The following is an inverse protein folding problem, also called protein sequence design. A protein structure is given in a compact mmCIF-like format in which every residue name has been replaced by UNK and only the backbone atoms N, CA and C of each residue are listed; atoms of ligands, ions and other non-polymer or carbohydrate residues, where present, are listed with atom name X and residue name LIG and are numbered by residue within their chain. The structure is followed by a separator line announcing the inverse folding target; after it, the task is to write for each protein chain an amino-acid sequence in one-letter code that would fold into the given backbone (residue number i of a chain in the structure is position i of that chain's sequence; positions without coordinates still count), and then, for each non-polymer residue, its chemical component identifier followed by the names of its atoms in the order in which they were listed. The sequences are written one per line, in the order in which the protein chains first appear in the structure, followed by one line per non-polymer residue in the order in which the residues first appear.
data_IF_856503111412
#
_entry.id   IF_856503111412
#
_cell.length_a   1.000
_cell.length_b   1.000
_cell.length_c   1.000
_cell.angle_alpha   90.00
_cell.angle_beta   90.00
_cell.angle_gamma   90.00
#
_symmetry.space_group_name_H-M   'P 1'
#
loop_
_entity.id
_entity.type
_entity.pdbx_description
1 polymer ?
#
# COMPACT_ATOMS: atom_id res chain seq x y z
N UNK A 1 2.66 -25.49 7.77
CA UNK A 1 0.94 -24.92 8.18
C UNK A 1 -0.05 -24.72 7.51
N UNK A 2 -1.24 -25.16 7.35
CA UNK A 2 -2.12 -25.08 5.88
C UNK A 2 -2.79 -22.81 6.63
N UNK A 3 -2.13 -22.28 6.00
CA UNK A 3 -2.30 -21.02 6.14
C UNK A 3 -3.84 -20.57 5.90
N UNK A 4 -4.49 -21.10 5.34
CA UNK A 4 -5.87 -21.04 4.82
C UNK A 4 -6.58 -22.67 5.64
N UNK A 5 -7.34 -21.99 6.95
CA UNK A 5 -8.42 -23.46 7.52
C UNK A 5 -9.34 -24.09 6.14
N UNK A 6 -9.99 -25.46 6.40
CA UNK A 6 -10.81 -25.93 5.94
C UNK A 6 -11.91 -25.16 6.02
N UNK A 7 -11.98 -23.73 6.24
CA UNK A 7 -13.53 -23.34 6.32
C UNK A 7 -13.25 -21.55 5.68
N UNK A 8 -12.12 -21.83 4.62
CA UNK A 8 -11.79 -21.08 3.89
C UNK A 8 -11.54 -19.72 4.63
N UNK A 9 -10.87 -19.74 5.62
CA UNK A 9 -10.62 -18.49 6.75
C UNK A 9 -8.93 -18.46 6.68
N UNK A 10 -8.49 -17.78 6.64
CA UNK A 10 -7.18 -17.13 6.90
C UNK A 10 -6.85 -17.28 8.66
N UNK A 11 -6.00 -17.61 9.16
CA UNK A 11 -5.42 -17.43 10.37
C UNK A 11 -5.83 -16.56 11.32
N UNK A 12 -6.28 -15.02 10.86
CA UNK A 12 -6.86 -14.13 11.27
C UNK A 12 -8.12 -13.97 11.15
N UNK A 13 -8.96 -14.81 10.82
CA UNK A 13 -10.46 -14.47 10.32
C UNK A 13 -10.26 -14.16 9.26
N UNK A 14 -10.16 -13.69 8.40
CA UNK A 14 -10.32 -12.96 6.91
C UNK A 14 -10.36 -13.61 6.03
N UNK A 15 -11.44 -13.22 4.99
CA UNK A 15 -11.34 -13.89 3.43
C UNK A 15 -10.27 -13.67 2.70
N UNK A 16 -9.45 -14.36 1.70
CA UNK A 16 -8.10 -14.15 0.78
C UNK A 16 -8.47 -12.83 0.37
N UNK A 17 -9.87 -12.39 0.10
CA UNK A 17 -9.40 -11.09 -1.25
C UNK A 17 -9.95 -10.57 -0.39
N UNK A 18 -9.74 -9.86 1.37
CA UNK A 18 -9.93 -9.40 2.28
C UNK A 18 -8.91 -8.33 2.84
N UNK A 19 -8.63 -7.35 2.82
CA UNK A 19 -7.53 -6.40 3.41
C UNK A 19 -7.81 -5.94 4.40
N UNK A 20 -7.08 -5.80 5.30
CA UNK A 20 -6.82 -5.14 6.74
C UNK A 20 -7.41 -3.55 6.92
N UNK A 21 -7.91 -3.40 7.75
CA UNK A 21 -8.38 -2.19 7.82
C UNK A 21 -7.33 -0.91 7.61
N UNK A 22 -7.52 0.10 6.58
CA UNK A 22 -6.61 1.25 6.32
C UNK A 22 -6.68 2.34 6.61
N UNK A 23 -5.84 3.26 8.15
CA UNK A 23 -5.77 3.55 8.30
C UNK A 23 -5.18 4.97 7.79
N UNK A 24 -5.80 6.22 7.28
CA UNK A 24 -4.51 7.32 7.06
C UNK A 24 -4.95 8.37 7.76
N UNK A 25 -3.75 9.25 7.43
CA UNK A 25 -3.66 10.71 8.18
C UNK A 25 -2.72 11.31 7.42
N UNK A 26 -3.28 12.97 6.96
CA UNK A 26 -1.89 13.50 6.50
C UNK A 26 -2.30 15.03 7.27
N UNK A 27 -0.40 15.27 7.37
CA UNK A 27 -0.21 16.02 8.16
C UNK A 27 0.26 15.78 9.21
N UNK A 28 0.89 14.96 9.48
CA UNK A 28 1.48 14.43 10.92
C UNK A 28 2.73 14.97 11.46
N UNK A 29 3.50 15.45 10.46
CA UNK A 29 4.72 15.89 10.77
C UNK A 29 4.76 17.34 10.69
N UNK A 30 4.37 18.88 11.55
CA UNK A 30 4.47 19.74 11.54
C UNK A 30 6.26 20.24 11.26
N UNK A 31 6.95 19.83 10.77
CA UNK A 31 8.36 19.79 10.51
C UNK A 31 8.72 20.06 8.31
N UNK A 32 7.93 19.25 8.39
CA UNK A 32 7.74 18.52 6.32
C UNK A 32 7.23 19.32 6.21
N UNK A 33 7.49 19.41 4.81
CA UNK A 33 6.12 20.13 3.49
C UNK A 33 5.09 19.37 3.51
N UNK A 34 5.26 17.99 3.61
CA UNK A 34 4.14 17.10 3.42
C UNK A 34 4.85 16.09 3.96
N UNK A 35 3.51 15.87 4.56
CA UNK A 35 3.56 14.00 5.67
C UNK A 35 2.33 13.20 5.80
N UNK A 36 2.80 12.04 5.53
CA UNK A 36 1.37 11.55 6.21
C UNK A 36 1.87 10.14 6.84
N UNK A 37 1.13 9.78 7.75
CA UNK A 37 0.87 8.19 8.23
C UNK A 37 -0.22 7.23 7.70
N UNK A 38 -0.06 6.09 7.29
CA UNK A 38 -0.45 5.17 7.09
C UNK A 38 -0.66 3.94 7.46
N UNK A 39 -1.15 3.33 7.83
CA UNK A 39 -1.43 2.06 8.59
C UNK A 39 -2.31 1.03 7.95
N UNK A 40 -2.04 0.03 7.92
CA UNK A 40 -1.90 -1.26 7.28
C UNK A 40 -2.65 -2.10 7.96
N UNK A 41 -3.33 -2.60 9.19
CA UNK A 41 -3.19 -3.48 9.80
C UNK A 41 -2.13 -3.31 11.23
N UNK A 42 -1.35 -4.25 10.80
CA UNK A 42 -0.11 -3.96 11.89
C UNK A 42 1.18 -3.30 11.36
N UNK A 43 0.85 -2.77 9.98
CA UNK A 43 2.57 -2.55 8.92
C UNK A 43 1.81 -0.51 9.53
N UNK A 44 2.61 0.06 10.23
CA UNK A 44 2.83 1.29 9.92
C UNK A 44 3.65 2.26 9.30
N UNK A 45 3.28 3.11 8.99
CA UNK A 45 4.34 3.84 8.17
C UNK A 45 4.03 5.19 8.33
N UNK A 46 5.53 6.10 8.82
CA UNK A 46 5.35 7.59 8.60
C UNK A 46 6.15 7.73 7.57
N UNK A 47 5.84 8.38 6.53
CA UNK A 47 6.07 9.33 5.55
C UNK A 47 6.57 11.07 5.62
N UNK A 48 7.35 11.17 5.23
CA UNK A 48 8.21 12.72 5.47
C UNK A 48 8.68 13.15 4.10
N UNK A 49 7.74 14.09 3.24
CA UNK A 49 8.69 14.73 2.02
C UNK A 49 8.89 16.12 2.20
N UNK A 50 9.69 16.36 1.84
CA UNK A 50 10.69 17.35 2.16
C UNK A 50 11.18 17.90 0.19
N UNK A 51 10.38 19.31 -0.10
CA UNK A 51 10.27 19.22 -1.65
C UNK A 51 11.33 19.60 -2.07
N UNK A 52 10.84 20.00 -3.62
CA UNK A 52 11.89 19.69 -4.05
C UNK A 52 13.28 21.25 -4.07
N UNK A 53 13.98 20.63 -3.43
CA UNK A 53 15.62 21.17 -3.22
C UNK A 53 16.07 20.90 -4.77
N UNK A 54 17.59 22.03 -5.04
CA UNK A 54 18.13 21.67 -5.85
C UNK A 54 19.42 21.55 -4.85
N UNK A 55 20.15 20.00 -5.36
CA UNK A 55 20.74 19.30 -5.29
C UNK A 55 21.64 19.33 -3.85
N UNK A 56 20.76 18.39 -3.28
CA UNK A 56 21.68 17.62 -2.21
C UNK A 56 20.91 16.12 -2.06
N UNK A 57 21.75 14.94 -1.78
CA UNK A 57 21.72 13.85 -2.26
C UNK A 57 20.12 13.20 -1.03
N UNK A 58 19.29 12.51 -1.56
CA UNK A 58 17.99 12.50 -0.77
C UNK A 58 18.21 10.98 -0.05
N UNK A 59 17.77 11.03 1.30
CA UNK A 59 17.76 10.35 2.33
C UNK A 59 17.10 9.42 1.90
N UNK A 60 17.88 8.14 2.19
CA UNK A 60 17.14 6.86 2.08
C UNK A 60 15.78 6.66 3.07
N UNK A 61 14.80 6.07 2.96
CA UNK A 61 13.60 5.63 3.71
C UNK A 61 14.03 5.25 4.67
N UNK A 62 13.97 5.19 5.82
CA UNK A 62 13.53 4.74 6.89
C UNK A 62 12.37 4.50 7.64
N UNK A 63 12.63 3.14 7.14
CA UNK A 63 11.82 2.06 7.42
C UNK A 63 11.56 1.42 9.10
N UNK A 64 10.52 1.89 9.88
CA UNK A 64 10.26 1.51 11.71
C UNK A 64 9.24 0.95 11.65
N UNK A 65 9.76 -0.51 12.04
CA UNK A 65 8.26 -1.93 11.73
C UNK A 65 7.54 -2.01 10.96
N UNK A 66 8.33 -3.39 10.03
CA UNK A 66 6.91 -3.62 9.03
C UNK A 66 6.92 -5.11 9.34
N UNK A 67 5.59 -5.24 9.39
CA UNK A 67 4.65 -6.51 9.50
C UNK A 67 3.84 -6.93 7.99
N UNK A 68 4.83 -7.60 7.55
CA UNK A 68 4.46 -7.76 6.17
C UNK A 68 3.93 -6.64 5.34
N UNK A 69 3.87 -6.58 3.65
CA UNK A 69 3.68 -5.93 3.08
C UNK A 69 4.02 -4.59 2.91
N UNK A 70 5.37 -4.70 3.41
CA UNK A 70 5.90 -2.80 3.71
C UNK A 70 6.14 -2.30 2.08
N UNK A 71 6.47 -2.60 1.22
CA UNK A 71 6.57 -1.90 -0.09
C UNK A 71 4.96 -1.09 -0.76
N UNK A 72 4.44 -1.92 -0.92
CA UNK A 72 3.27 -1.44 -0.92
C UNK A 72 2.59 -0.52 0.01
N UNK A 73 2.35 -0.30 1.20
CA UNK A 73 2.24 0.74 2.23
C UNK A 73 2.89 2.02 1.92
N UNK A 74 4.53 1.47 2.08
CA UNK A 74 5.19 3.00 1.50
C UNK A 74 4.81 3.69 0.41
N UNK A 75 4.50 3.04 -0.98
CA UNK A 75 4.29 3.81 -1.88
C UNK A 75 3.29 4.14 -1.68
N UNK A 76 2.08 3.24 -0.77
CA UNK A 76 0.83 4.56 -0.44
C UNK A 76 0.90 5.46 0.43
N UNK A 77 1.87 5.66 1.73
CA UNK A 77 2.39 6.47 2.47
C UNK A 77 2.91 7.98 1.57
N UNK A 78 3.35 7.65 0.98
CA UNK A 78 4.44 8.29 -0.41
C UNK A 78 3.61 9.19 -0.74
N UNK A 79 2.31 8.41 -2.02
CA UNK A 79 1.52 9.46 -2.46
C UNK A 79 0.95 10.51 -1.42
N UNK A 80 -0.11 9.52 -0.48
CA UNK A 80 -0.40 10.70 0.46
C UNK A 80 0.19 11.82 0.84
N UNK A 81 1.80 11.80 1.40
CA UNK A 81 2.97 12.68 1.14
C UNK A 81 3.50 13.26 0.67
N UNK A 82 3.25 13.08 -0.98
CA UNK A 82 3.47 14.04 -1.68
C UNK A 82 1.86 14.78 -2.05
N UNK A 83 0.95 14.42 -1.87
CA UNK A 83 -0.65 15.02 -1.81
C UNK A 83 -0.54 16.03 -0.95
N UNK A 84 0.24 15.35 0.27
CA UNK A 84 -0.04 16.77 1.16
C UNK A 84 0.87 17.85 1.51
N UNK A 85 2.02 17.62 0.54
CA UNK A 85 3.19 18.98 0.19
C UNK A 85 2.67 19.48 -0.76
N UNK A 86 1.69 19.35 -2.03
CA UNK A 86 0.91 19.69 -2.76
C UNK A 86 1.93 19.54 -3.81
N UNK A 87 2.81 18.67 -4.09
CA UNK A 87 3.65 18.43 -5.21
C UNK A 87 3.09 17.89 -6.42
N UNK A 88 3.08 18.90 -7.48
CA UNK A 88 2.46 18.52 -8.89
C UNK A 88 2.77 16.95 -9.09
N UNK A 89 1.46 16.08 -8.82
CA UNK A 89 1.91 14.56 -9.54
C UNK A 89 0.97 13.86 -10.83
N UNK A 90 1.04 12.85 -11.39
CA UNK A 90 0.03 12.88 -13.04
C UNK A 90 -1.03 12.15 -11.56
N UNK A 91 -0.84 11.82 -10.98
CA UNK A 91 -2.04 11.10 -10.02
C UNK A 91 -1.78 10.75 -8.75
N UNK A 92 -2.64 10.46 -7.87
CA UNK A 92 -2.58 9.37 -6.71
C UNK A 92 -2.21 7.85 -7.28
N UNK A 93 -1.08 6.92 -6.55
CA UNK A 93 -0.70 5.67 -7.11
C UNK A 93 -1.38 4.99 -5.63
N UNK A 94 -1.39 3.98 -6.07
CA UNK A 94 -2.56 2.73 -5.15
C UNK A 94 -1.36 1.66 -5.36
N UNK A 95 -0.97 1.01 -4.28
CA UNK A 95 -0.32 -0.34 -4.22
C UNK A 95 -0.71 -0.99 -3.30
N UNK A 96 -1.27 -2.63 -4.04
CA UNK A 96 -1.86 -3.64 -3.13
C UNK A 96 -0.13 -4.65 -3.32
N UNK A 97 -0.42 -5.48 -1.92
CA UNK A 97 0.69 -6.73 -2.07
C UNK A 97 -0.28 -8.27 -2.22
N UNK A 98 -0.31 -9.19 -3.45
CA UNK A 98 -0.68 -10.08 -3.49
C UNK A 98 0.16 -12.03 -3.22
N UNK A 99 -0.20 -12.39 -3.06
CA UNK A 99 0.21 -14.05 -3.13
C UNK A 99 -0.78 -15.03 -3.47
N UNK A 100 -0.21 -16.10 -3.47
CA UNK A 100 -1.16 -16.96 -4.45
C UNK A 100 -0.68 -18.73 -3.02
N UNK A 101 -1.91 -19.14 -2.85
CA UNK A 101 -1.83 -19.79 -1.64
C UNK A 101 -3.19 -21.31 -2.09
N UNK A 102 -2.29 -22.39 -2.25
CA UNK A 102 -3.22 -23.49 -2.52
C UNK A 102 -3.93 -23.25 -3.82
N UNK A 103 -3.50 -21.98 -4.97
CA UNK A 103 -4.06 -22.19 -6.04
C UNK A 103 -5.20 -20.72 -6.01
N UNK A 104 -5.24 -20.21 -4.76
CA UNK A 104 -6.48 -19.10 -4.81
C UNK A 104 -5.32 -17.87 -4.29
N UNK A 105 -5.74 -16.93 -5.49
CA UNK A 105 -5.06 -15.80 -4.70
C UNK A 105 -5.21 -14.89 -3.57
N UNK A 106 -4.32 -14.61 -2.12
CA UNK A 106 -4.78 -13.87 -1.42
C UNK A 106 -4.07 -12.31 -1.35
N UNK A 107 -4.94 -11.33 -0.55
CA UNK A 107 -4.70 -10.45 -0.58
C UNK A 107 -4.32 -9.78 0.35
N UNK A 108 -3.25 -8.67 0.58
CA UNK A 108 -2.60 -8.38 1.56
C UNK A 108 -1.97 -9.22 2.82
N UNK A 109 -1.13 -9.71 2.16
CA UNK A 109 -0.12 -10.67 2.76
C UNK A 109 0.74 -10.28 4.03
N UNK A 110 0.26 -11.21 5.21
CA UNK A 110 1.13 -10.67 6.45
C UNK A 110 2.59 -11.06 6.23
N UNK A 111 3.55 -10.98 7.45
CA UNK A 111 4.92 -11.13 7.59
C UNK A 111 4.59 -12.59 8.33
N UNK A 112 3.78 -13.29 9.15
CA UNK A 112 3.70 -14.49 9.19
C UNK A 112 3.53 -15.73 7.52
N UNK A 113 2.70 -14.97 6.86
CA UNK A 113 2.36 -15.77 5.64
C UNK A 113 3.86 -15.55 4.70
N UNK A 114 4.43 -14.10 4.67
CA UNK A 114 5.86 -14.24 4.07
C UNK A 114 6.72 -15.17 4.17
N UNK A 115 6.76 -15.73 5.60
CA UNK A 115 7.66 -16.58 6.10
C UNK A 115 7.78 -18.13 4.95
N UNK A 116 6.51 -18.56 5.06
CA UNK A 116 5.97 -19.75 4.57
C UNK A 116 7.24 -19.76 2.73
N UNK A 117 7.49 -18.81 2.53
CA UNK A 117 7.98 -18.42 0.97
C UNK A 117 6.87 -18.92 0.32
N UNK A 118 5.99 -17.90 0.40
CA UNK A 118 4.86 -17.67 -1.02
C UNK A 118 5.50 -16.96 -1.88
N UNK A 119 5.15 -16.80 -3.74
CA UNK A 119 5.17 -15.90 -4.65
C UNK A 119 4.53 -14.91 -3.75
N UNK A 120 5.21 -13.45 -3.90
CA UNK A 120 4.46 -12.50 -3.48
C UNK A 120 4.71 -10.91 -4.75
N UNK A 121 3.41 -10.67 -5.17
CA UNK A 121 3.35 -9.71 -6.09
C UNK A 121 3.02 -8.20 -5.43
N UNK A 122 4.15 -7.34 -5.81
CA UNK A 122 3.45 -6.32 -5.53
C UNK A 122 2.64 -5.40 -6.59
N UNK A 123 1.62 -4.47 -7.02
CA UNK A 123 1.45 -4.29 -7.94
C UNK A 123 1.28 -2.64 -7.13
N UNK A 124 1.28 -1.65 -8.05
CA UNK A 124 1.27 -0.36 -7.76
C UNK A 124 0.15 0.35 -9.16
N UNK A 125 -0.79 1.00 -9.47
CA UNK A 125 -1.62 1.38 -10.32
C UNK A 125 -1.39 3.13 -9.92
N UNK A 126 -1.75 3.94 -11.41
CA UNK A 126 -2.07 5.03 -10.73
C UNK A 126 -3.51 5.39 -11.21
N UNK A 127 -4.07 6.29 -10.71
CA UNK A 127 -5.29 7.22 -10.57
C UNK A 127 -6.21 6.00 -10.51
N UNK A 128 -6.19 4.75 -9.78
CA UNK A 128 -7.30 3.42 -9.73
C UNK A 128 -7.13 2.89 -10.99
N UNK A 129 -6.67 3.10 -12.11
CA UNK A 129 -6.94 2.76 -13.70
C UNK A 129 -5.87 1.79 -13.70
N UNK A 130 -6.28 0.89 -15.01
CA UNK A 130 -5.15 -0.39 -15.52
C UNK A 130 -3.82 0.43 -16.16
N UNK A 131 -3.18 1.73 -15.38
CA UNK A 131 -2.22 1.41 -15.73
C UNK A 131 -1.05 1.39 -14.89
N UNK A 132 -0.29 0.64 -15.04
CA UNK A 132 0.74 -0.17 -13.91
C UNK A 132 2.07 0.38 -13.74
N UNK A 133 2.36 1.45 -12.36
CA UNK A 133 3.68 2.15 -12.59
C UNK A 133 4.95 0.70 -12.00
N UNK A 134 4.24 0.32 -11.32
CA UNK A 134 5.51 -1.12 -10.55
C UNK A 134 4.55 -2.32 -10.63
N UNK A 135 5.27 -3.22 -11.06
CA UNK A 135 4.95 -4.55 -10.55
C UNK A 135 6.25 -5.12 -9.02
N UNK A 136 6.49 -5.25 -8.62
CA UNK A 136 7.77 -6.71 -7.95
C UNK A 136 7.02 -7.72 -7.63
N UNK A 137 7.58 -8.81 -7.99
CA UNK A 137 7.92 -10.23 -8.24
C UNK A 137 8.91 -10.75 -7.16
N UNK A 138 8.15 -11.37 -5.88
CA UNK A 138 9.06 -11.81 -5.07
C UNK A 138 9.03 -13.43 -5.20
N UNK A 139 10.14 -14.12 -5.30
CA UNK A 139 9.67 -15.82 -5.01
C UNK A 139 9.24 -16.00 -6.88
N UNK A 140 9.17 -17.42 -6.66
CA UNK A 140 8.49 -18.45 -8.19
C UNK A 140 7.30 -18.62 -8.13
N UNK A 141 6.22 -18.18 -9.32
CA UNK A 141 5.41 -18.27 -9.62
C UNK A 141 5.10 -19.12 -10.45
N UNK A 142 3.98 -20.06 -11.20
CA UNK A 142 3.85 -20.77 -11.49
C UNK A 142 3.37 -19.66 -13.06
N UNK A 143 3.32 -19.78 -14.20
CA UNK A 143 3.00 -18.83 -15.25
C UNK A 143 1.28 -18.69 -15.31
N UNK A 144 0.72 -19.98 -15.37
CA UNK A 144 -1.00 -19.62 -15.07
C UNK A 144 -1.65 -19.51 -14.23
N UNK A 145 -0.76 -19.09 -13.25
CA UNK A 145 -1.30 -18.36 -11.83
C UNK A 145 -1.04 -17.04 -11.64
N UNK A 146 -0.20 -16.37 -12.67
CA UNK A 146 -0.11 -14.64 -12.55
C UNK A 146 -1.00 -14.43 -13.31
N UNK A 147 -1.65 -14.36 -14.08
CA UNK A 147 -3.03 -13.73 -14.33
C UNK A 147 -3.75 -13.33 -14.10
N UNK A 148 -4.47 -14.45 -12.99
CA UNK A 148 -4.98 -14.76 -11.97
C UNK A 148 -4.73 -13.65 -10.66
N UNK A 149 -3.68 -13.78 -10.60
CA UNK A 149 -2.39 -12.64 -9.30
C UNK A 149 -2.97 -11.21 -9.76
N UNK A 150 -2.50 -11.23 -10.68
CA UNK A 150 -2.38 -9.45 -11.17
C UNK A 150 -3.78 -9.15 -11.44
N UNK A 151 -5.11 -9.95 -11.44
CA UNK A 151 -6.12 -9.10 -11.50
C UNK A 151 -6.70 -8.69 -10.29
N UNK A 152 -6.39 -9.94 -9.27
CA UNK A 152 -6.70 -9.69 -7.84
C UNK A 152 -5.66 -8.60 -7.59
N UNK A 153 -5.04 -8.33 -7.68
CA UNK A 153 -4.27 -7.25 -7.21
C UNK A 153 -4.38 -5.97 -7.80
N UNK A 154 -5.38 -5.98 -9.41
CA UNK A 154 -5.87 -4.57 -9.53
C UNK A 154 -7.11 -4.33 -9.15
N UNK A 155 -7.76 -5.24 -9.23
CA UNK A 155 -9.61 -5.16 -8.25
C UNK A 155 -8.28 -4.55 -6.61
N UNK A 156 -7.55 -5.13 -5.72
CA UNK A 156 -7.58 -4.82 -4.53
C UNK A 156 -6.79 -3.08 -4.77
N UNK A 157 -6.48 -2.67 -5.52
CA UNK A 157 -5.37 -1.44 -5.91
C UNK A 157 -6.99 -0.64 -5.88
N UNK A 158 -8.02 -0.78 -6.86
CA UNK A 158 -9.07 -0.17 -7.08
C UNK A 158 -9.51 0.27 -5.44
N UNK A 159 -9.94 -0.93 -4.90
CA UNK A 159 -10.41 -0.78 -3.44
C UNK A 159 -9.65 0.24 -2.42
N UNK A 160 -7.52 0.06 -2.51
CA UNK A 160 -6.93 1.07 -1.69
C UNK A 160 -6.88 2.39 -2.16
N UNK A 161 -7.19 2.69 -3.53
CA UNK A 161 -7.34 4.11 -4.40
C UNK A 161 -8.46 4.62 -3.72
N UNK A 162 -9.53 4.02 -3.33
CA UNK A 162 -10.60 4.57 -3.22
C UNK A 162 -10.77 5.17 -1.89
N UNK A 163 -10.21 4.32 -0.58
CA UNK A 163 -9.69 4.35 0.57
C UNK A 163 -8.91 5.75 0.80
N UNK A 164 -7.63 5.43 -0.19
CA UNK A 164 -6.88 6.92 0.20
C UNK A 164 -7.45 7.91 -0.71
N UNK A 165 -8.32 7.82 -1.68
CA UNK A 165 -9.19 9.15 -2.21
C UNK A 165 -9.84 10.01 -1.13
N UNK A 166 -10.93 8.75 -0.50
CA UNK A 166 -11.65 9.25 1.03
C UNK A 166 -10.65 10.26 2.08
N UNK A 167 -9.87 9.53 2.20
CA UNK A 167 -8.89 10.01 3.48
C UNK A 167 -8.19 11.54 3.18
N UNK A 168 -8.03 11.41 1.70
CA UNK A 168 -7.85 12.62 1.54
C UNK A 168 -8.90 14.12 1.45
N UNK A 169 -10.00 13.64 0.70
CA UNK A 169 -11.73 13.86 0.96
C UNK A 169 -11.57 14.85 2.30
N UNK A 170 -11.49 13.88 3.29
CA UNK A 170 -11.94 13.48 4.70
C UNK A 170 -10.66 14.97 5.17
N UNK A 171 -10.13 14.84 4.87
CA UNK A 171 -8.87 15.87 5.30
C UNK A 171 -9.25 17.23 4.68
N UNK A 172 -9.61 17.28 3.26
CA UNK A 172 -9.96 18.29 3.10
C UNK A 172 -11.05 19.12 3.67
N UNK A 173 -11.85 18.66 3.73
CA UNK A 173 -13.04 18.95 4.37
C UNK A 173 -13.12 19.34 5.89
N UNK A 174 -12.14 18.52 7.00
CA UNK A 174 -12.24 18.73 8.11
C UNK A 174 -10.86 19.55 8.61
N UNK A 175 -10.24 19.52 7.72
CA UNK A 175 -9.02 20.73 7.65
C UNK A 175 -8.81 21.93 6.82
N UNK A 176 -9.69 22.30 7.46
CA UNK A 176 -10.33 23.63 6.85
C UNK A 176 -8.58 24.32 7.15
N UNK A 177 -8.18 24.52 5.37
CA UNK A 177 -7.01 25.37 4.91
C UNK A 177 -6.15 26.10 6.03
N UNK A 178 -5.78 25.69 6.74
CA UNK A 178 -5.07 26.24 8.13
C UNK A 178 -3.58 27.17 7.14
N UNK A 179 -3.92 27.86 6.27
CA UNK A 179 -3.13 28.81 6.21
C UNK A 179 -1.39 28.57 6.92
N UNK A 180 -0.69 27.91 6.08
CA UNK A 180 1.12 28.44 6.36
C UNK A 180 1.32 29.57 6.33
#
# INVERSE_FOLDING_TARGET
MSIVSEHGFRLDGRRPHQIRNISASLGTIRDAEGSAYFEQGGTKILCAVYGPYEGKRSKQLEDRCSDGSHLAACVNAASLAMSDAGIPMKGLVAAATCSIVDGQPVVDVNQREETDILPRLTLATLRGEDEVVLVELQNRVHVDHLPALMAAAKDTCKGVHECICAAIVDQLENGAFFLR
#
